data_IF_059461700426
#
_entry.id   IF_059461700426
#
_cell.length_a   1.000
_cell.length_b   1.000
_cell.length_c   1.000
_cell.angle_alpha   90.00
_cell.angle_beta   90.00
_cell.angle_gamma   90.00
#
_symmetry.space_group_name_H-M   'P 1'
#
loop_
_entity.id
_entity.type
_entity.pdbx_description
1 polymer ?
#
# COMPACT_ATOMS: atom_id res chain seq x y z
N UNK A 1 29.99 -14.56 90.48
CA UNK A 1 30.62 -15.48 89.33
C UNK A 1 29.67 -15.38 88.30
N UNK A 2 30.12 -14.40 87.86
CA UNK A 2 29.35 -13.61 86.11
C UNK A 2 30.08 -14.29 84.91
N UNK A 3 29.58 -15.47 84.23
CA UNK A 3 30.72 -16.37 83.83
C UNK A 3 30.51 -15.30 82.22
N UNK A 4 32.43 -14.83 82.23
CA UNK A 4 32.21 -14.23 81.14
C UNK A 4 32.12 -14.58 79.70
N UNK A 5 31.78 -15.63 79.34
CA UNK A 5 31.71 -16.51 78.03
C UNK A 5 29.75 -16.52 78.05
N UNK A 6 29.18 -16.17 79.10
CA UNK A 6 27.48 -15.93 78.72
C UNK A 6 27.16 -14.91 78.39
N UNK A 7 28.16 -13.70 78.88
CA UNK A 7 28.61 -12.19 78.63
C UNK A 7 28.52 -12.30 76.51
N UNK A 8 29.61 -12.87 76.98
CA UNK A 8 29.88 -12.96 75.17
C UNK A 8 28.89 -13.44 74.24
N UNK A 9 28.60 -14.48 74.55
CA UNK A 9 27.11 -15.20 73.73
C UNK A 9 26.33 -14.24 73.58
N UNK A 10 25.92 -13.66 74.58
CA UNK A 10 24.41 -12.76 74.79
C UNK A 10 24.66 -11.93 73.46
N UNK A 11 26.50 -10.83 73.58
CA UNK A 11 27.15 -10.20 72.90
C UNK A 11 26.55 -10.33 71.12
N UNK A 12 27.07 -11.51 71.05
CA UNK A 12 27.29 -12.02 69.74
C UNK A 12 25.95 -12.63 69.13
N UNK A 13 25.00 -12.88 70.09
CA UNK A 13 23.50 -12.71 69.59
C UNK A 13 22.30 -11.74 68.95
N UNK A 14 23.07 -10.42 70.18
CA UNK A 14 22.51 -9.21 69.31
C UNK A 14 23.22 -8.62 68.68
N UNK A 15 24.42 -8.85 68.45
CA UNK A 15 25.22 -8.17 67.03
C UNK A 15 24.87 -8.79 66.03
N UNK A 16 24.36 -10.07 65.69
CA UNK A 16 23.97 -10.87 64.32
C UNK A 16 22.49 -10.40 64.24
N UNK A 17 21.57 -10.34 65.57
CA UNK A 17 20.31 -9.71 65.32
C UNK A 17 20.38 -8.07 64.47
N UNK A 18 21.45 -7.57 65.13
CA UNK A 18 21.40 -5.93 64.33
C UNK A 18 21.53 -6.25 62.77
N UNK A 19 22.73 -7.28 62.76
CA UNK A 19 23.10 -7.44 61.03
C UNK A 19 21.81 -7.67 60.43
N UNK A 20 20.78 -8.90 60.82
CA UNK A 20 19.78 -9.57 60.28
C UNK A 20 18.95 -7.96 59.94
N UNK A 21 18.63 -7.36 60.97
CA UNK A 21 17.99 -5.63 60.91
C UNK A 21 17.97 -4.53 59.48
N UNK A 22 19.76 -4.42 59.83
CA UNK A 22 20.32 -3.74 59.08
C UNK A 22 20.03 -4.17 57.06
N UNK A 23 19.87 -5.18 57.20
CA UNK A 23 19.79 -5.82 55.61
C UNK A 23 18.30 -6.35 55.49
N UNK A 24 17.07 -6.23 56.50
CA UNK A 24 16.16 -6.04 55.94
C UNK A 24 15.64 -4.44 56.02
N UNK A 25 16.58 -3.16 56.54
CA UNK A 25 15.90 -2.08 56.19
C UNK A 25 16.84 -1.65 54.76
N UNK A 26 18.29 -2.17 54.15
CA UNK A 26 18.48 -2.21 53.28
C UNK A 26 17.41 -2.89 52.16
N UNK A 27 16.77 -3.72 52.24
CA UNK A 27 15.87 -4.46 51.69
C UNK A 27 14.30 -3.54 50.95
N UNK A 28 13.97 -3.33 52.57
CA UNK A 28 12.54 -2.01 52.27
C UNK A 28 13.33 -0.90 51.67
N UNK A 29 14.48 -0.50 51.96
CA UNK A 29 14.85 0.99 51.28
C UNK A 29 14.95 0.24 49.30
N UNK A 30 15.53 -0.69 48.92
CA UNK A 30 15.60 -1.14 48.13
C UNK A 30 14.32 -1.31 47.30
N UNK A 31 13.45 -1.50 47.82
CA UNK A 31 11.98 -2.09 47.37
C UNK A 31 11.12 -0.18 47.07
N UNK A 32 11.67 0.42 48.30
CA UNK A 32 10.56 1.90 48.20
C UNK A 32 11.83 2.53 46.21
N UNK A 33 12.90 2.19 46.08
CA UNK A 33 13.32 2.60 45.27
C UNK A 33 12.67 2.16 43.95
N UNK A 34 12.76 0.68 43.81
CA UNK A 34 12.07 -0.14 42.94
C UNK A 34 10.79 0.54 42.59
N UNK A 35 9.80 1.06 43.18
CA UNK A 35 8.50 1.30 43.60
C UNK A 35 8.58 2.78 42.81
N UNK A 36 9.39 3.42 43.40
CA UNK A 36 9.85 4.77 42.53
C UNK A 36 9.72 4.74 41.14
N UNK A 37 10.76 4.01 40.75
CA UNK A 37 10.95 4.16 39.57
C UNK A 37 9.49 3.31 38.65
N UNK A 38 8.98 2.44 39.14
CA UNK A 38 7.64 2.30 38.16
C UNK A 38 6.81 3.60 38.57
N UNK A 39 6.77 4.21 39.14
CA UNK A 39 5.70 5.09 39.35
C UNK A 39 5.83 6.29 39.29
N UNK A 40 7.29 7.08 38.48
CA UNK A 40 7.54 8.15 38.13
C UNK A 40 6.97 8.13 36.21
N UNK A 41 6.43 6.65 36.05
CA UNK A 41 5.81 6.89 34.54
C UNK A 41 4.47 6.80 34.96
N UNK A 42 3.61 7.00 35.86
CA UNK A 42 2.46 7.45 36.01
C UNK A 42 1.79 8.34 36.93
N UNK A 43 2.16 9.80 37.25
CA UNK A 43 1.49 10.77 37.49
C UNK A 43 2.15 12.16 37.34
N UNK A 44 1.61 12.48 36.17
CA UNK A 44 1.59 14.19 35.71
C UNK A 44 0.23 15.05 36.63
N UNK A 45 0.62 15.30 37.55
CA UNK A 45 -0.30 16.47 38.55
C UNK A 45 -0.59 17.63 37.63
N UNK A 46 -2.07 17.86 37.49
CA UNK A 46 -2.41 19.15 37.09
C UNK A 46 -2.28 20.35 37.79
N UNK A 47 -1.30 20.86 37.08
CA UNK A 47 -0.85 22.52 38.00
C UNK A 47 -1.64 23.42 36.84
N UNK A 48 -2.50 24.00 37.06
CA UNK A 48 -2.78 25.25 36.02
C UNK A 48 -1.64 26.41 35.92
N UNK A 49 -1.27 26.56 35.06
CA UNK A 49 -0.37 27.55 35.16
C UNK A 49 -0.26 28.30 33.59
N UNK A 50 -1.22 29.60 33.45
CA UNK A 50 -0.94 30.43 32.48
C UNK A 50 -0.23 30.40 31.20
N UNK A 51 -0.52 30.40 30.27
CA UNK A 51 -0.12 30.45 29.12
C UNK A 51 1.09 31.16 28.90
N UNK A 52 2.05 30.41 28.74
CA UNK A 52 3.38 31.04 27.84
C UNK A 52 3.02 31.02 26.35
N UNK A 53 3.72 31.83 25.77
CA UNK A 53 4.43 32.17 24.29
C UNK A 53 4.64 30.84 23.69
N UNK A 54 5.49 30.09 24.27
CA UNK A 54 6.11 29.07 23.77
C UNK A 54 5.43 27.76 23.93
N UNK A 55 4.34 27.44 23.54
CA UNK A 55 3.80 26.31 23.54
C UNK A 55 4.44 25.23 22.29
N UNK A 56 5.65 24.40 22.51
CA UNK A 56 5.81 23.70 21.55
C UNK A 56 4.72 22.60 21.53
N UNK A 57 3.40 22.56 20.77
CA UNK A 57 2.28 21.17 20.67
C UNK A 57 3.59 20.15 20.60
N UNK A 58 3.17 19.17 21.22
CA UNK A 58 3.39 17.93 21.25
C UNK A 58 2.72 17.34 20.23
N UNK A 59 3.26 18.05 18.91
CA UNK A 59 2.30 16.92 17.08
C UNK A 59 2.69 15.30 17.19
N UNK A 60 2.39 14.89 18.33
CA UNK A 60 2.07 13.37 18.03
C UNK A 60 1.41 13.54 16.02
N UNK A 61 2.26 12.93 15.16
CA UNK A 61 1.92 13.12 14.02
C UNK A 61 0.10 12.72 13.81
N UNK A 62 -0.30 13.52 13.09
CA UNK A 62 -1.67 13.16 13.04
C UNK A 62 -1.81 11.89 12.19
N UNK A 63 -0.81 11.96 11.47
CA UNK A 63 -0.26 9.92 10.87
C UNK A 63 -0.56 9.36 12.66
N UNK A 64 -0.31 9.33 12.86
CA UNK A 64 0.13 8.23 14.21
C UNK A 64 -1.43 8.23 14.82
N UNK A 65 -2.07 9.28 15.01
CA UNK A 65 -3.80 9.43 15.13
C UNK A 65 -4.46 8.74 14.37
N UNK A 66 -4.29 8.67 12.95
CA UNK A 66 -4.95 8.24 11.72
C UNK A 66 -4.38 6.81 11.39
N UNK A 67 -5.41 5.96 11.79
CA UNK A 67 -5.15 4.48 11.50
C UNK A 67 -4.93 3.91 10.30
N UNK A 68 -5.02 4.68 9.25
CA UNK A 68 -4.81 4.27 7.52
C UNK A 68 -3.21 5.66 7.18
N UNK A 69 -2.61 4.73 6.25
CA UNK A 69 -0.97 5.07 6.01
C UNK A 69 -1.48 5.68 4.41
N UNK A 70 -2.21 5.08 3.64
CA UNK A 70 -2.34 5.74 2.37
C UNK A 70 -3.51 4.99 1.55
N UNK A 71 -3.90 5.76 0.38
CA UNK A 71 -5.07 5.35 -0.21
C UNK A 71 -4.58 5.55 -1.45
N UNK A 72 -4.79 4.42 -2.44
CA UNK A 72 -3.71 4.32 -3.21
C UNK A 72 -4.67 3.13 -4.52
N UNK A 73 -5.10 3.29 -5.73
CA UNK A 73 -5.63 2.82 -7.21
C UNK A 73 -6.84 2.18 -5.48
N UNK A 74 -7.58 2.98 -5.67
CA UNK A 74 -9.05 3.10 -5.10
C UNK A 74 -9.53 2.16 -3.90
N UNK A 75 -8.09 2.27 -3.04
CA UNK A 75 -8.31 1.22 -1.77
C UNK A 75 -7.58 1.74 -0.53
N UNK A 76 -7.74 1.48 0.70
CA UNK A 76 -7.53 2.73 1.98
C UNK A 76 -6.68 1.48 2.28
N UNK A 77 -5.20 1.74 2.64
CA UNK A 77 -4.08 0.95 2.94
C UNK A 77 -4.01 1.07 4.29
N UNK A 78 -4.33 0.53 5.07
CA UNK A 78 -4.10 0.51 7.27
C UNK A 78 -2.42 -0.10 7.56
N UNK A 79 -2.26 0.32 8.59
CA UNK A 79 -0.90 -0.03 9.73
C UNK A 79 -1.64 -1.45 9.80
N UNK A 80 -0.37 -2.49 9.55
CA UNK A 80 -0.83 -3.62 9.97
C UNK A 80 -1.05 -4.85 8.99
N UNK A 81 -0.83 -3.77 7.45
CA UNK A 81 -1.49 -4.80 6.04
C UNK A 81 -2.63 -5.24 6.35
N UNK A 82 -3.53 -4.18 6.70
CA UNK A 82 -5.04 -4.53 6.19
C UNK A 82 -5.18 -3.52 5.24
N UNK A 83 -5.85 -3.93 4.44
CA UNK A 83 -6.58 -3.07 3.29
C UNK A 83 -8.10 -2.88 3.58
N UNK A 84 -8.56 -2.22 2.55
CA UNK A 84 -9.93 -1.97 2.91
C UNK A 84 -10.56 -1.35 1.24
N UNK A 85 -11.91 -1.66 0.82
CA UNK A 85 -12.40 -1.07 -0.43
C UNK A 85 -14.39 -0.74 -0.03
N UNK A 86 -14.36 0.48 -0.76
CA UNK A 86 -15.51 0.62 -0.12
C UNK A 86 -16.16 0.82 -1.07
N UNK A 87 -17.49 -0.07 -0.99
CA UNK A 87 -19.25 0.55 -1.92
C UNK A 87 -20.03 1.44 -1.55
N UNK A 88 -20.42 2.40 -2.32
CA UNK A 88 -21.59 2.86 -2.19
C UNK A 88 -22.39 2.31 -2.71
N UNK A 89 -23.73 2.12 -1.57
CA UNK A 89 -24.94 1.64 -2.64
C UNK A 89 -25.98 2.61 -2.13
N UNK A 90 -27.02 2.50 -3.67
CA UNK A 90 -28.43 3.54 -3.44
C UNK A 90 -29.26 2.83 -2.27
N UNK A 91 -29.90 3.64 -1.76
CA UNK A 91 -31.53 3.15 -1.29
C UNK A 91 -32.46 2.95 -1.67
N UNK A 92 -33.20 2.23 -1.69
CA UNK A 92 -34.67 1.43 -2.15
C UNK A 92 -35.70 1.99 -1.65
N UNK A 93 -37.04 2.86 -2.33
CA UNK A 93 -38.03 2.68 -1.60
C UNK A 93 -38.42 1.46 -1.72
N UNK A 94 -38.42 1.09 -0.17
CA UNK A 94 -38.92 -0.61 0.12
C UNK A 94 -40.67 -0.31 0.13
N UNK A 95 -41.11 0.66 0.73
CA UNK A 95 -42.05 0.84 1.59
C UNK A 95 -43.56 1.10 0.32
N UNK A 96 -43.19 1.89 -0.92
CA UNK A 96 -43.46 2.34 -2.16
C UNK A 96 -43.96 1.03 -3.00
N UNK A 97 -43.27 -0.13 -2.70
CA UNK A 97 -43.18 -1.32 -4.05
C UNK A 97 -44.55 -1.88 -3.24
N UNK A 98 -45.08 -2.82 -4.51
CA UNK A 98 -45.62 -3.73 -4.44
C UNK A 98 -45.68 -5.12 -3.80
N UNK A 99 -45.79 -5.65 -3.41
CA UNK A 99 -45.67 -7.01 -2.23
C UNK A 99 -44.83 -7.71 -2.65
N UNK A 100 -45.17 -8.01 -4.24
CA UNK A 100 -44.92 -9.28 -4.99
C UNK A 100 -42.85 -8.71 -5.59
N UNK A 101 -42.96 -6.89 -5.74
CA UNK A 101 -41.84 -6.74 -5.41
C UNK A 101 -40.52 -6.71 -4.14
N UNK A 102 -41.31 -6.29 -3.33
CA UNK A 102 -41.14 -6.56 -1.60
C UNK A 102 -40.62 -8.13 -1.46
N UNK A 103 -41.32 -9.08 -1.93
CA UNK A 103 -40.98 -10.34 -1.68
C UNK A 103 -39.65 -10.88 -2.93
N UNK A 104 -39.73 -10.03 -3.66
CA UNK A 104 -38.57 -10.14 -4.61
C UNK A 104 -36.96 -9.89 -4.11
N UNK A 105 -37.13 -8.42 -3.16
CA UNK A 105 -36.09 -8.19 -3.25
C UNK A 105 -35.54 -8.79 -1.45
N UNK A 106 -36.89 -9.42 -0.54
CA UNK A 106 -36.50 -9.87 0.37
C UNK A 106 -35.95 -11.19 -0.07
N UNK A 107 -36.51 -12.13 -0.85
CA UNK A 107 -35.78 -13.24 -1.29
C UNK A 107 -34.02 -13.01 -2.15
N UNK A 108 -33.83 -11.57 -2.65
CA UNK A 108 -32.53 -11.46 -2.92
C UNK A 108 -31.83 -10.85 -1.98
N UNK A 109 -32.00 -10.27 -0.78
CA UNK A 109 -31.65 -9.84 0.71
C UNK A 109 -31.08 -11.41 1.47
N UNK A 110 -31.83 -12.70 1.22
CA UNK A 110 -31.57 -13.85 1.49
C UNK A 110 -30.21 -14.08 1.08
N UNK A 111 -30.64 -14.49 -0.23
CA UNK A 111 -29.15 -14.87 -1.38
C UNK A 111 -28.11 -14.11 -1.04
N UNK A 112 -28.02 -12.79 -0.67
CA UNK A 112 -26.85 -11.53 -0.56
C UNK A 112 -26.47 -12.10 0.96
N UNK A 113 -27.15 -12.50 2.17
CA UNK A 113 -26.46 -12.84 3.40
C UNK A 113 -25.82 -13.91 3.29
N UNK A 114 -26.44 -15.31 2.76
CA UNK A 114 -25.53 -16.59 2.28
C UNK A 114 -24.60 -16.33 1.52
N UNK A 115 -24.40 -15.63 0.56
CA UNK A 115 -23.18 -14.94 -0.33
C UNK A 115 -21.92 -14.71 0.51
N UNK A 116 -22.15 -13.98 1.69
CA UNK A 116 -21.41 -12.95 2.55
C UNK A 116 -20.24 -14.27 3.35
N UNK A 117 -19.30 -14.51 2.66
CA UNK A 117 -18.28 -15.13 3.42
C UNK A 117 -17.09 -14.65 4.29
N UNK A 118 -16.96 -13.40 4.53
CA UNK A 118 -15.89 -12.55 4.79
C UNK A 118 -16.84 -11.64 5.61
N UNK A 119 -15.75 -10.84 6.73
CA UNK A 119 -16.41 -9.64 7.09
C UNK A 119 -16.56 -8.44 6.33
N UNK A 120 -17.51 -8.02 6.54
CA UNK A 120 -18.34 -6.41 5.94
C UNK A 120 -18.57 -5.62 7.36
N UNK A 121 -18.42 -4.79 6.98
CA UNK A 121 -18.95 -3.17 7.91
C UNK A 121 -19.82 -1.96 7.12
N UNK A 122 -20.93 -2.18 7.59
CA UNK A 122 -21.85 -1.47 6.98
C UNK A 122 -21.85 0.26 7.99
N UNK A 123 -21.32 1.43 7.42
CA UNK A 123 -21.23 2.31 7.56
C UNK A 123 -22.48 3.32 6.80
N UNK A 124 -23.26 4.09 7.71
CA UNK A 124 -24.53 4.99 7.21
C UNK A 124 -23.92 6.43 7.56
N UNK A 125 -23.81 7.00 6.49
CA UNK A 125 -23.48 9.03 6.97
C UNK A 125 -24.52 9.47 6.04
N UNK A 126 -24.97 10.57 7.57
CA UNK A 126 -26.30 11.40 6.84
C UNK A 126 -25.35 12.45 6.42
N UNK A 127 -25.98 13.08 5.75
CA UNK A 127 -24.91 14.69 4.94
C UNK A 127 -26.03 15.37 4.47
N UNK A 128 -25.78 16.58 4.82
CA UNK A 128 -27.18 17.62 3.80
C UNK A 128 -26.89 17.61 2.52
N UNK A 129 -27.73 18.01 1.93
CA UNK A 129 -27.86 18.21 0.28
C UNK A 129 -27.22 19.26 0.11
N UNK A 130 -25.74 19.32 -0.67
CA UNK A 130 -24.99 20.77 -1.68
C UNK A 130 -25.83 20.64 -2.50
N UNK A 131 -26.61 21.79 -3.01
CA UNK A 131 -26.88 22.33 -4.29
C UNK A 131 -25.82 23.16 -4.76
N UNK A 132 -24.45 23.76 -4.67
CA UNK A 132 -23.73 24.69 -5.11
C UNK A 132 -23.53 24.68 -6.74
N UNK A 133 -23.24 23.11 -6.65
CA UNK A 133 -23.34 22.69 -8.21
C UNK A 133 -24.40 22.69 -9.20
N UNK A 134 -25.30 22.33 -8.55
CA UNK A 134 -26.78 22.32 -9.43
C UNK A 134 -26.77 24.18 -9.28
N UNK A 135 -26.65 24.76 -8.50
CA UNK A 135 -26.99 25.92 -8.53
C UNK A 135 -26.25 26.90 -9.85
N UNK A 136 -25.20 26.43 -9.59
CA UNK A 136 -23.52 27.18 -10.83
C UNK A 136 -24.24 26.45 -12.12
N UNK A 137 -24.71 25.50 -12.51
CA UNK A 137 -25.08 24.95 -13.71
C UNK A 137 -26.33 25.29 -13.99
N UNK A 138 -27.26 26.12 -13.07
CA UNK A 138 -28.49 26.74 -13.40
C UNK A 138 -28.60 28.36 -14.02
N UNK A 139 -27.31 28.52 -13.03
CA UNK A 139 -26.83 30.21 -13.26
C UNK A 139 -26.30 30.15 -14.93
N UNK A 140 -25.17 29.12 -15.15
CA UNK A 140 -24.65 29.24 -16.36
C UNK A 140 -25.83 29.39 -17.96
N UNK A 141 -26.71 28.55 -17.47
CA UNK A 141 -27.89 28.00 -18.37
C UNK A 141 -29.01 29.23 -18.41
N UNK A 142 -29.49 30.22 -17.28
CA UNK A 142 -29.63 31.05 -17.20
C UNK A 142 -29.00 32.39 -17.91
N UNK A 143 -27.60 32.39 -18.14
CA UNK A 143 -26.78 33.44 -18.77
C UNK A 143 -27.62 33.35 -19.95
N UNK A 144 -27.74 32.64 -20.66
CA UNK A 144 -28.27 32.12 -22.43
C UNK A 144 -29.36 32.52 -22.24
N UNK A 145 -30.65 32.40 -21.57
CA UNK A 145 -31.92 32.90 -21.30
C UNK A 145 -32.07 34.22 -21.50
N UNK A 146 -30.97 35.10 -20.73
CA UNK A 146 -31.02 36.44 -20.51
C UNK A 146 -30.18 36.87 -21.67
N UNK A 147 -29.49 36.29 -21.50
CA UNK A 147 -28.92 37.25 -23.24
C UNK A 147 -29.63 37.04 -24.47
N UNK A 148 -30.70 35.76 -24.93
CA UNK A 148 -31.67 35.74 -25.78
C UNK A 148 -32.78 36.48 -25.36
N UNK A 149 -32.84 36.67 -24.00
CA UNK A 149 -34.10 38.01 -23.38
C UNK A 149 -33.88 39.18 -23.94
N UNK A 150 -32.26 39.51 -24.04
CA UNK A 150 -32.13 40.85 -24.20
C UNK A 150 -31.81 41.56 -25.97
N UNK A 151 -31.83 40.55 -26.11
CA UNK A 151 -31.42 40.22 -28.19
C UNK A 151 -32.99 40.83 -28.57
N UNK A 152 -34.07 39.61 -28.11
CA UNK A 152 -35.15 39.81 -28.34
C UNK A 152 -35.83 40.99 -27.49
N UNK A 153 -35.82 41.67 -26.90
CA UNK A 153 -36.52 42.70 -26.07
C UNK A 153 -35.88 44.00 -27.44
N UNK A 154 -34.75 43.74 -27.35
CA UNK A 154 -33.65 44.91 -28.18
C UNK A 154 -34.69 45.07 -29.56
N UNK A 155 -34.47 43.80 -29.97
CA UNK A 155 -35.54 43.75 -31.36
C UNK A 155 -36.44 44.13 -31.35
N UNK A 156 -37.65 43.46 -30.63
CA UNK A 156 -38.84 44.00 -30.16
C UNK A 156 -39.02 45.33 -29.83
N UNK A 157 -37.65 46.56 -29.39
CA UNK A 157 -38.07 48.03 -29.14
C UNK A 157 -37.59 48.61 -30.64
N UNK A 158 -36.46 47.95 -31.00
CA UNK A 158 -36.42 48.30 -32.44
C UNK A 158 -37.27 48.32 -33.46
N UNK A 159 -37.82 47.91 -33.79
CA UNK A 159 -39.45 47.24 -34.55
C UNK A 159 -40.69 48.43 -33.87
N UNK A 160 -40.69 49.06 -32.32
CA UNK A 160 -42.17 49.88 -32.08
C UNK A 160 -41.14 51.08 -32.60
N UNK A 161 -40.02 51.50 -32.50
CA UNK A 161 -39.18 52.72 -32.49
C UNK A 161 -39.11 52.99 -33.80
N UNK A 162 -38.87 52.17 -34.56
CA UNK A 162 -38.86 52.38 -36.33
C UNK A 162 -40.26 53.60 -36.84
N UNK A 163 -39.88 53.93 -38.08
CA UNK A 163 -40.74 55.14 -38.36
C UNK A 163 -41.94 54.43 -38.93
N UNK A 164 -42.97 54.85 -38.47
CA UNK A 164 -44.10 54.38 -39.07
C UNK A 164 -44.50 54.14 -40.62
N UNK A 165 -44.68 52.95 -41.03
CA UNK A 165 -45.24 52.43 -42.19
C UNK A 165 -43.72 51.04 -42.67
N UNK A 166 -42.77 51.21 -41.85
CA UNK A 166 -41.21 50.39 -42.27
C UNK A 166 -41.83 48.87 -41.76
N UNK A 167 -42.54 48.58 -40.94
CA UNK A 167 -43.18 47.14 -40.53
C UNK A 167 -44.44 47.00 -40.51
N UNK A 168 -45.00 45.63 -40.82
CA UNK A 168 -46.47 45.39 -40.64
C UNK A 168 -47.06 45.16 -39.26
N UNK A 169 -48.16 45.47 -38.88
CA UNK A 169 -48.33 45.24 -37.59
C UNK A 169 -48.40 43.73 -37.25
N UNK A 170 -48.53 43.03 -38.24
CA UNK A 170 -48.15 41.63 -37.87
C UNK A 170 -46.88 41.13 -37.23
N UNK A 171 -45.79 41.69 -38.22
CA UNK A 171 -44.73 41.36 -37.90
C UNK A 171 -44.83 42.03 -36.33
N UNK A 172 -44.30 43.34 -35.87
CA UNK A 172 -44.97 44.29 -34.90
C UNK A 172 -44.78 43.00 -33.44
N UNK A 173 -46.59 42.14 -33.89
CA UNK A 173 -46.53 41.42 -33.31
C UNK A 173 -46.32 40.06 -32.46
N UNK A 174 -45.33 39.40 -33.67
CA UNK A 174 -45.07 37.79 -33.80
C UNK A 174 -43.86 38.51 -32.74
N UNK A 175 -43.11 39.06 -33.24
CA UNK A 175 -41.81 39.46 -32.52
C UNK A 175 -42.54 39.75 -30.70
N UNK A 176 -43.52 40.28 -30.30
CA UNK A 176 -44.12 40.96 -29.19
C UNK A 176 -44.44 39.52 -28.85
N UNK A 177 -44.84 38.26 -29.32
CA UNK A 177 -45.56 37.29 -28.81
C UNK A 177 -43.97 36.67 -28.20
N UNK A 178 -42.99 36.55 -29.03
CA UNK A 178 -42.07 35.66 -29.38
C UNK A 178 -41.20 36.51 -27.72
N UNK A 179 -40.73 37.57 -27.30
CA UNK A 179 -40.26 38.53 -26.80
C UNK A 179 -41.09 38.17 -25.54
N UNK A 180 -42.33 38.29 -25.20
CA UNK A 180 -43.26 37.24 -23.77
C UNK A 180 -43.16 36.23 -23.49
N UNK A 181 -42.65 35.21 -24.72
CA UNK A 181 -42.44 33.71 -24.20
C UNK A 181 -41.21 34.01 -23.75
N UNK A 182 -40.01 34.85 -24.19
CA UNK A 182 -38.51 34.83 -23.52
C UNK A 182 -38.54 35.68 -21.86
N UNK A 183 -39.57 36.52 -21.73
CA UNK A 183 -39.79 37.14 -20.29
C UNK A 183 -40.22 36.31 -19.81
N UNK A 184 -41.04 35.57 -20.19
CA UNK A 184 -42.06 34.63 -18.97
C UNK A 184 -41.08 33.71 -18.47
N UNK A 185 -40.66 32.89 -19.56
CA UNK A 185 -38.80 31.97 -19.22
C UNK A 185 -37.90 32.42 -18.21
N UNK A 186 -37.69 34.09 -19.01
CA UNK A 186 -36.62 34.54 -17.96
C UNK A 186 -36.87 34.56 -16.21
N UNK A 187 -38.08 35.20 -16.29
CA UNK A 187 -38.66 35.44 -14.91
C UNK A 187 -38.91 34.66 -13.77
N UNK A 188 -39.71 33.85 -14.28
CA UNK A 188 -39.64 31.93 -13.83
C UNK A 188 -38.60 31.31 -13.59
N UNK A 189 -37.26 31.52 -14.18
CA UNK A 189 -36.02 30.87 -13.80
C UNK A 189 -35.29 31.64 -13.10
N UNK A 190 -35.16 32.84 -13.05
CA UNK A 190 -34.91 33.76 -11.92
C UNK A 190 -35.29 33.57 -10.62
N UNK A 191 -36.61 33.21 -10.76
CA UNK A 191 -37.19 33.18 -9.41
C UNK A 191 -37.17 31.21 -8.93
N UNK A 192 -36.85 30.53 -9.87
CA UNK A 192 -36.50 29.39 -9.50
C UNK A 192 -35.16 29.44 -8.36
N UNK A 193 -33.99 30.06 -9.25
CA UNK A 193 -32.69 30.49 -8.86
C UNK A 193 -32.75 31.19 -7.40
N UNK A 194 -33.58 32.05 -6.97
CA UNK A 194 -33.19 33.13 -6.00
C UNK A 194 -34.49 31.97 -4.99
N UNK A 195 -35.11 31.26 -5.20
CA UNK A 195 -35.58 30.50 -4.34
C UNK A 195 -34.66 29.22 -3.85
N UNK A 196 -33.76 28.37 -5.10
CA UNK A 196 -33.32 27.47 -4.57
C UNK A 196 -32.74 27.89 -3.68
N UNK A 197 -31.63 29.23 -4.17
CA UNK A 197 -29.89 29.85 -3.84
C UNK A 197 -30.89 30.07 -1.49
N UNK A 198 -32.00 30.71 -2.06
CA UNK A 198 -32.70 30.79 -0.13
C UNK A 198 -32.79 29.13 0.35
N UNK A 199 -32.97 28.62 -0.26
CA UNK A 199 -33.31 26.88 0.13
C UNK A 199 -32.38 26.19 0.56
N UNK A 200 -31.05 26.23 -0.58
CA UNK A 200 -29.63 25.95 -0.17
C UNK A 200 -29.11 26.34 0.81
N UNK A 201 -29.30 27.86 1.30
CA UNK A 201 -28.99 28.72 2.47
C UNK A 201 -29.53 27.38 3.91
N UNK A 202 -30.77 27.67 3.87
CA UNK A 202 -31.69 26.40 5.28
C UNK A 202 -31.13 25.19 4.41
N UNK A 203 -30.04 24.72 4.88
CA UNK A 203 -29.36 23.22 4.83
C UNK A 203 -30.26 22.19 5.93
N UNK A 204 -31.37 22.31 5.82
CA UNK A 204 -32.12 21.57 6.74
C UNK A 204 -32.21 19.98 5.76
N UNK A 205 -32.06 20.08 4.78
CA UNK A 205 -32.50 18.38 4.19
C UNK A 205 -30.90 17.63 4.19
N UNK A 206 -31.49 16.79 4.60
CA UNK A 206 -30.51 15.66 5.15
C UNK A 206 -30.54 14.42 4.19
N UNK A 207 -29.58 13.82 3.59
CA UNK A 207 -29.45 12.61 3.07
C UNK A 207 -28.64 11.76 3.51
N UNK A 208 -29.49 10.34 3.41
CA UNK A 208 -28.11 9.24 3.58
C UNK A 208 -27.49 8.80 3.03
N UNK A 209 -26.22 8.14 2.77
CA UNK A 209 -25.16 7.58 2.00
C UNK A 209 -25.09 6.53 2.64
N UNK A 210 -25.15 5.36 1.99
CA UNK A 210 -24.73 3.86 2.77
C UNK A 210 -23.18 3.54 2.24
N UNK A 211 -22.35 2.89 3.06
CA UNK A 211 -21.51 2.11 2.53
C UNK A 211 -21.48 0.67 3.10
N UNK A 212 -20.67 -0.05 2.11
CA UNK A 212 -20.37 -1.47 2.52
C UNK A 212 -18.84 -1.51 2.67
N UNK A 213 -18.24 -1.01 3.27
CA UNK A 213 -16.89 -1.72 3.76
C UNK A 213 -16.31 -3.19 3.53
N UNK A 214 -15.43 -3.45 2.93
CA UNK A 214 -14.96 -4.53 2.67
C UNK A 214 -13.39 -4.16 2.90
N UNK A 215 -12.88 -5.81 4.10
CA UNK A 215 -11.22 -5.73 4.87
C UNK A 215 -10.95 -7.05 4.12
N UNK A 216 -9.57 -6.93 3.99
CA UNK A 216 -8.98 -8.46 3.27
C UNK A 216 -7.49 -7.95 3.98
N UNK A 217 -6.89 -9.07 4.86
CA UNK A 217 -5.31 -8.84 5.46
C UNK A 217 -4.31 -9.50 4.41
N UNK A 218 -3.51 -9.37 5.20
CA UNK A 218 -2.40 -9.43 4.03
C UNK A 218 -2.00 -11.16 4.59
N UNK A 219 -2.24 -11.37 5.47
CA UNK A 219 -2.34 -12.64 6.14
C UNK A 219 -3.31 -13.53 5.19
N UNK A 220 -4.62 -13.12 5.09
CA UNK A 220 -5.16 -14.15 4.01
C UNK A 220 -4.14 -14.51 2.44
N UNK A 221 -3.74 -14.06 1.49
CA UNK A 221 -3.17 -14.11 0.90
C UNK A 221 -1.42 -14.60 1.29
N UNK A 222 -0.78 -15.69 0.55
CA UNK A 222 0.08 -16.33 0.62
C UNK A 222 1.50 -15.72 0.15
N UNK A 223 1.70 -14.81 1.48
CA UNK A 223 3.24 -13.82 0.83
C UNK A 223 4.31 -14.25 1.13
N UNK A 224 4.89 -15.20 1.51
CA UNK A 224 5.88 -15.42 1.59
C UNK A 224 7.15 -15.32 0.31
N UNK A 225 6.84 -14.94 -0.95
CA UNK A 225 7.81 -14.77 -1.76
C UNK A 225 7.83 -13.28 -3.00
N UNK A 226 7.13 -12.74 -2.82
CA UNK A 226 6.08 -11.76 -3.04
C UNK A 226 6.66 -10.49 -2.65
N UNK A 227 6.73 -9.21 -3.93
CA UNK A 227 7.38 -7.88 -3.86
C UNK A 227 6.02 -7.20 -2.92
N UNK A 228 6.35 -6.01 -2.35
CA UNK A 228 5.20 -5.32 -2.06
C UNK A 228 4.16 -5.42 -3.02
N UNK A 229 4.25 -4.69 -4.04
CA UNK A 229 3.69 -3.94 -5.24
C UNK A 229 2.99 -5.21 -5.79
N UNK A 230 3.45 -6.16 -5.68
CA UNK A 230 2.78 -7.60 -6.10
C UNK A 230 1.74 -7.85 -4.94
N UNK A 231 1.89 -8.03 -3.77
CA UNK A 231 1.36 -8.30 -2.64
C UNK A 231 0.04 -7.03 -3.11
N UNK A 232 0.40 -6.23 -3.18
CA UNK A 232 -1.03 -5.06 -3.17
C UNK A 232 -1.74 -5.38 -4.45
N UNK A 233 -1.08 -5.46 -5.70
CA UNK A 233 -1.73 -6.03 -6.41
C UNK A 233 -2.76 -7.23 -6.70
N UNK A 234 -2.41 -8.34 -5.72
CA UNK A 234 -3.09 -9.31 -5.39
C UNK A 234 -4.48 -9.56 -4.79
N UNK A 235 -4.31 -8.41 -3.42
CA UNK A 235 -4.92 -7.95 -2.57
C UNK A 235 -5.95 -7.23 -3.27
N UNK A 236 -5.52 -6.34 -4.20
CA UNK A 236 -6.15 -5.46 -4.87
C UNK A 236 -7.22 -6.36 -5.95
N UNK A 237 -6.90 -7.28 -6.45
CA UNK A 237 -7.30 -8.49 -7.57
C UNK A 237 -8.81 -9.14 -6.81
N UNK A 238 -8.05 -9.47 -5.30
CA UNK A 238 -9.02 -10.04 -4.18
C UNK A 238 -10.20 -9.28 -3.76
N UNK A 239 -9.85 -8.03 -3.15
CA UNK A 239 -10.93 -7.06 -2.76
C UNK A 239 -11.95 -6.90 -4.05
N UNK A 240 -11.28 -6.71 -5.12
CA UNK A 240 -12.69 -6.22 -6.13
C UNK A 240 -13.47 -6.94 -6.99
N UNK A 241 -12.82 -8.48 -6.48
CA UNK A 241 -14.03 -9.59 -6.76
C UNK A 241 -14.62 -9.79 -5.73
N UNK A 242 -14.34 -9.84 -4.70
CA UNK A 242 -15.23 -9.69 -3.35
C UNK A 242 -16.31 -9.00 -3.68
N UNK A 243 -15.67 -7.40 -3.86
CA UNK A 243 -16.77 -5.81 -4.16
C UNK A 243 -17.63 -6.42 -4.99
N UNK A 244 -16.91 -6.87 -6.56
CA UNK A 244 -17.93 -7.34 -7.50
C UNK A 244 -19.17 -8.14 -6.79
N UNK A 245 -18.68 -9.41 -6.13
CA UNK A 245 -19.61 -10.64 -6.07
C UNK A 245 -21.09 -9.73 -5.02
N UNK A 246 -20.79 -8.99 -4.48
CA UNK A 246 -21.47 -8.42 -3.38
C UNK A 246 -22.33 -7.84 -4.16
N UNK A 247 -21.66 -6.76 -5.43
CA UNK A 247 -22.30 -5.95 -6.29
C UNK A 247 -23.59 -6.07 -6.58
N UNK A 248 -23.26 -7.68 -7.74
CA UNK A 248 -23.80 -8.28 -8.15
C UNK A 248 -24.57 -9.02 -7.36
N UNK A 249 -24.74 -9.19 -6.11
CA UNK A 249 -25.87 -9.89 -4.89
C UNK A 249 -26.92 -8.77 -4.58
N UNK A 250 -26.38 -7.33 -4.60
CA UNK A 250 -26.81 -6.34 -4.02
C UNK A 250 -27.88 -5.78 -5.32
N UNK A 251 -27.68 -5.90 -6.56
CA UNK A 251 -28.22 -5.52 -7.60
C UNK A 251 -29.59 -6.84 -7.77
N UNK A 252 -29.10 -7.69 -6.92
CA UNK A 252 -30.85 -8.45 -7.78
C UNK A 252 -31.69 -8.09 -6.32
N UNK A 253 -31.37 -7.66 -5.20
CA UNK A 253 -32.18 -6.39 -4.39
C UNK A 253 -32.55 -5.25 -4.81
N UNK A 254 -32.38 -4.87 -6.14
CA UNK A 254 -32.74 -3.88 -6.68
C UNK A 254 -31.86 -2.54 -5.94
N UNK A 255 -30.62 -3.02 -5.22
CA UNK A 255 -29.80 -2.08 -4.85
C UNK A 255 -28.58 -2.39 -5.75
N UNK A 256 -28.67 -0.60 -6.21
CA UNK A 256 -27.30 -0.20 -7.51
C UNK A 256 -26.25 0.32 -5.93
N UNK A 257 -25.05 -0.26 -6.88
CA UNK A 257 -24.20 0.01 -6.04
C UNK A 257 -22.38 0.29 -6.70
N UNK A 258 -21.82 1.12 -6.36
CA UNK A 258 -20.47 1.34 -6.78
C UNK A 258 -19.46 1.13 -5.93
N UNK A 259 -18.32 1.15 -6.50
CA UNK A 259 -16.93 0.76 -6.10
C UNK A 259 -16.68 2.35 -6.28
N UNK A 260 -16.31 3.32 -5.05
CA UNK A 260 -15.25 4.09 -4.67
C UNK A 260 -14.60 4.22 -5.18
N UNK A 261 -13.76 5.46 -5.82
CA UNK A 261 -12.93 5.86 -6.44
C UNK A 261 -12.00 6.70 -5.91
N UNK A 262 -10.55 6.83 -5.62
CA UNK A 262 -9.44 7.40 -4.59
C UNK A 262 -10.11 8.41 -4.27
N UNK A 263 -10.67 9.46 -4.91
CA UNK A 263 -11.21 10.45 -4.86
C UNK A 263 -12.73 10.35 -3.77
N UNK A 264 -13.45 9.63 -3.79
CA UNK A 264 -14.47 9.21 -3.21
C UNK A 264 -14.22 8.97 -1.76
N UNK A 265 -13.14 7.94 -1.87
CA UNK A 265 -12.74 7.23 -0.67
C UNK A 265 -11.88 8.59 0.30
N UNK A 266 -11.43 10.24 -0.38
CA UNK A 266 -10.64 10.82 0.31
C UNK A 266 -11.60 11.97 1.25
N UNK A 267 -13.21 11.96 0.58
CA UNK A 267 -14.00 12.58 0.46
C UNK A 267 -14.74 12.19 1.45
N UNK A 268 -15.17 10.66 1.50
CA UNK A 268 -15.40 9.77 2.96
C UNK A 268 -14.90 10.12 3.91
N UNK A 269 -13.69 10.10 3.98
CA UNK A 269 -12.49 10.07 5.22
C UNK A 269 -13.05 11.89 5.27
N UNK A 270 -12.70 12.37 5.03
CA UNK A 270 -12.82 13.96 5.04
C UNK A 270 -14.37 14.18 5.94
N UNK A 271 -15.08 13.99 5.21
CA UNK A 271 -16.51 13.85 5.45
C UNK A 271 -17.05 13.02 7.17
N UNK A 272 -16.11 11.83 7.11
CA UNK A 272 -16.12 11.64 8.47
C UNK A 272 -15.46 11.84 10.00
N UNK A 273 -14.47 12.46 9.05
CA UNK A 273 -13.68 13.27 10.12
C UNK A 273 -13.80 14.66 11.14
N UNK A 274 -14.68 15.65 9.53
CA UNK A 274 -14.91 16.89 9.77
C UNK A 274 -16.43 17.00 9.69
N UNK A 275 -16.71 16.22 10.67
CA UNK A 275 -18.76 16.25 10.47
C UNK A 275 -18.98 17.43 10.55
N UNK A 276 -18.77 18.48 11.41
CA UNK A 276 -19.46 20.02 11.55
C UNK A 276 -19.29 20.88 10.22
N UNK A 277 -17.76 20.71 9.59
CA UNK A 277 -17.16 21.35 8.55
C UNK A 277 -17.61 21.07 7.24
N UNK A 278 -17.83 19.71 7.14
CA UNK A 278 -17.42 18.84 5.51
C UNK A 278 -18.91 19.57 4.71
N UNK A 279 -19.46 19.80 4.68
CA UNK A 279 -20.40 20.84 4.31
C UNK A 279 -20.57 22.23 3.14
N UNK A 280 -19.59 23.01 4.58
CA UNK A 280 -19.11 24.40 3.74
C UNK A 280 -17.97 23.82 3.10
N UNK A 281 -16.68 23.16 3.54
CA UNK A 281 -15.50 22.82 2.73
C UNK A 281 -15.63 21.42 2.37
N UNK A 282 -16.01 21.05 1.50
CA UNK A 282 -16.00 19.37 0.51
C UNK A 282 -14.06 19.48 0.04
N UNK A 283 -13.78 18.08 0.54
CA UNK A 283 -12.63 17.63 0.19
C UNK A 283 -12.07 18.13 -1.47
N UNK A 284 -12.94 18.38 -2.24
CA UNK A 284 -12.74 18.58 -3.83
C UNK A 284 -12.95 19.79 -3.71
N UNK A 285 -13.01 20.67 -2.87
CA UNK A 285 -12.66 22.24 -2.66
C UNK A 285 -11.40 22.50 -1.98
N UNK A 286 -11.31 21.44 -1.56
CA UNK A 286 -9.91 21.83 -0.67
C UNK A 286 -8.84 21.48 -2.16
N UNK A 287 -8.95 20.36 -2.53
CA UNK A 287 -7.87 19.84 -3.38
C UNK A 287 -7.82 21.12 -4.43
N UNK A 288 -9.00 21.36 -5.15
CA UNK A 288 -9.25 22.61 -5.97
C UNK A 288 -8.48 23.69 -6.38
N UNK A 289 -8.34 24.32 -4.82
CA UNK A 289 -7.76 25.50 -4.06
C UNK A 289 -6.30 25.31 -3.94
N UNK A 290 -5.90 24.19 -3.85
CA UNK A 290 -4.28 24.15 -4.35
C UNK A 290 -3.77 23.86 -2.37
N UNK A 291 -3.94 23.38 -1.70
CA UNK A 291 -4.00 22.97 -0.19
C UNK A 291 -3.15 22.10 -0.22
N UNK A 292 -2.95 20.88 -1.34
CA UNK A 292 -2.41 19.92 -1.18
C UNK A 292 -0.60 21.32 -1.84
N UNK A 293 -0.43 21.99 -2.03
CA UNK A 293 0.81 22.83 -3.13
C UNK A 293 1.66 23.06 -2.09
N UNK A 294 1.06 23.28 -0.46
CA UNK A 294 1.93 23.71 0.29
C UNK A 294 2.19 23.02 1.51
N UNK A 295 1.46 21.17 1.22
CA UNK A 295 3.00 20.30 1.84
C UNK A 295 3.22 19.19 0.70
N UNK A 296 4.80 19.38 1.15
CA UNK A 296 5.67 18.85 0.14
C UNK A 296 5.20 17.17 0.99
N UNK A 297 4.78 16.05 0.41
CA UNK A 297 5.28 15.14 0.85
C UNK A 297 6.50 14.34 0.27
N UNK A 298 7.38 15.19 -0.13
CA UNK A 298 8.91 14.63 -0.85
C UNK A 298 9.19 14.27 0.99
N UNK A 299 10.00 13.20 0.86
CA UNK A 299 11.16 12.52 1.69
C UNK A 299 11.74 13.90 2.10
N UNK A 300 12.47 13.74 3.31
CA UNK A 300 13.45 14.78 3.57
C UNK A 300 14.57 14.45 2.88
N UNK A 301 15.23 15.57 2.05
CA UNK A 301 16.52 15.73 1.75
C UNK A 301 17.77 14.18 2.37
N UNK A 302 17.74 14.19 3.54
CA UNK A 302 18.38 13.15 4.56
C UNK A 302 17.80 11.83 4.12
N UNK A 303 16.90 11.67 4.03
CA UNK A 303 16.07 9.89 3.93
C UNK A 303 16.59 9.67 2.02
N UNK A 304 16.07 11.14 1.62
CA UNK A 304 16.71 10.54 0.22
C UNK A 304 18.33 10.48 -0.54
N UNK A 305 19.01 10.97 0.52
CA UNK A 305 20.01 10.50 0.38
C UNK A 305 20.81 9.41 1.34
N UNK A 306 19.99 8.67 2.19
CA UNK A 306 20.20 7.49 2.78
C UNK A 306 19.87 6.54 1.93
N UNK A 307 18.98 6.98 1.14
CA UNK A 307 18.19 5.71 0.01
C UNK A 307 19.37 5.76 -1.08
N UNK A 308 19.78 6.75 -1.50
CA UNK A 308 20.88 6.76 -2.19
C UNK A 308 22.13 6.16 -2.28
N UNK A 309 22.58 6.35 -0.44
CA UNK A 309 23.80 5.64 -0.33
C UNK A 309 23.76 4.37 -0.42
N UNK A 310 22.35 3.84 0.24
CA UNK A 310 22.09 2.44 0.26
C UNK A 310 21.83 1.34 -1.09
N UNK A 311 21.71 1.98 -2.10
CA UNK A 311 21.70 1.64 -3.39
C UNK A 311 22.69 1.21 -4.14
N UNK A 312 23.56 2.84 -3.65
CA UNK A 312 25.31 2.65 -3.79
C UNK A 312 25.70 1.62 -2.99
N UNK A 313 25.86 1.34 -2.09
CA UNK A 313 26.54 0.37 -0.80
C UNK A 313 25.54 -0.91 -1.52
N UNK A 314 24.40 -1.44 -2.28
CA UNK A 314 24.16 -2.46 -2.79
C UNK A 314 24.52 -2.94 -4.07
N UNK A 315 24.62 -2.31 -5.43
CA UNK A 315 25.34 -2.04 -6.15
C UNK A 315 27.42 -1.85 -6.19
N UNK A 316 27.55 -1.69 -5.11
CA UNK A 316 29.08 -2.27 -4.86
C UNK A 316 29.19 -3.58 -4.24
N UNK A 317 28.06 -3.52 -3.74
CA UNK A 317 28.44 -4.60 -2.85
C UNK A 317 28.21 -6.19 -3.82
N UNK A 318 27.49 -6.40 -4.68
CA UNK A 318 27.14 -6.65 -5.91
C UNK A 318 28.22 -6.92 -6.85
N UNK A 319 28.70 -5.47 -6.63
CA UNK A 319 30.21 -6.13 -7.60
C UNK A 319 31.18 -6.67 -7.26
N UNK A 320 31.64 -6.38 -6.37
CA UNK A 320 32.52 -6.93 -5.52
C UNK A 320 32.23 -8.15 -4.84
N UNK A 321 31.37 -8.87 -4.79
CA UNK A 321 30.89 -9.85 -5.08
C UNK A 321 31.17 -11.22 -6.40
N UNK A 322 30.63 -10.06 -7.12
CA UNK A 322 30.79 -10.63 -9.00
C UNK A 322 32.17 -10.76 -8.99
N UNK A 323 33.56 -9.88 -8.46
CA UNK A 323 34.75 -9.75 -8.96
C UNK A 323 35.36 -11.16 -8.11
N UNK A 324 35.02 -11.39 -6.89
CA UNK A 324 35.50 -12.56 -6.01
C UNK A 324 35.27 -13.77 -6.36
N UNK A 325 33.72 -13.90 -6.88
CA UNK A 325 33.47 -15.00 -7.50
C UNK A 325 34.49 -15.55 -9.27
N UNK A 326 34.73 -14.58 -9.78
CA UNK A 326 35.33 -14.25 -11.01
C UNK A 326 36.74 -15.14 -10.22
N UNK A 327 37.29 -14.33 -9.48
CA UNK A 327 38.72 -14.99 -9.17
C UNK A 327 39.02 -16.17 -8.82
N UNK A 328 37.88 -16.91 -7.51
CA UNK A 328 37.82 -17.93 -7.23
C UNK A 328 37.28 -19.00 -8.07
N UNK A 329 37.04 -18.73 -9.23
CA UNK A 329 36.36 -19.27 -10.88
C UNK A 329 37.95 -19.50 -11.12
N UNK A 330 38.63 -18.14 -11.60
CA UNK A 330 39.77 -18.54 -12.19
C UNK A 330 40.82 -19.59 -11.84
N UNK A 331 41.08 -19.24 -10.14
CA UNK A 331 41.87 -19.66 -9.31
C UNK A 331 41.75 -21.43 -9.31
N UNK A 332 40.74 -21.71 -9.50
CA UNK A 332 39.55 -23.57 -9.40
C UNK A 332 40.18 -23.86 -11.21
N UNK A 333 40.19 -23.18 -11.88
CA UNK A 333 40.40 -23.55 -13.53
C UNK A 333 42.32 -23.55 -13.70
N UNK A 334 42.62 -22.41 -12.61
CA UNK A 334 44.44 -22.91 -13.23
C UNK A 334 44.79 -23.67 -11.83
N UNK A 335 44.23 -24.28 -10.85
CA UNK A 335 44.30 -25.43 -10.17
C UNK A 335 43.86 -26.86 -10.60
N UNK A 336 43.04 -26.59 -11.67
CA UNK A 336 42.48 -27.82 -12.87
C UNK A 336 43.70 -28.33 -13.62
N UNK A 337 43.74 -27.02 -14.18
CA UNK A 337 45.08 -27.25 -15.20
C UNK A 337 46.44 -27.66 -15.02
N UNK A 338 46.60 -26.99 -14.01
CA UNK A 338 47.99 -27.46 -13.00
C UNK A 338 47.66 -29.24 -12.68
N UNK A 339 46.68 -29.53 -11.98
CA UNK A 339 46.50 -31.29 -11.75
C UNK A 339 46.19 -31.97 -13.35
N UNK A 340 45.73 -31.34 -14.21
CA UNK A 340 45.58 -32.30 -15.25
C UNK A 340 47.75 -32.41 -16.11
N UNK A 341 47.97 -31.58 -16.22
CA UNK A 341 49.10 -31.39 -16.17
C UNK A 341 50.58 -32.60 -15.95
N UNK A 342 49.76 -32.89 -14.41
CA UNK A 342 50.62 -33.28 -13.13
C UNK A 342 50.12 -34.45 -13.28
N UNK A 343 48.94 -34.63 -13.55
CA UNK A 343 48.37 -36.02 -14.09
C UNK A 343 48.89 -37.19 -14.31
N UNK A 344 49.15 -36.68 -15.82
CA UNK A 344 50.35 -37.68 -16.80
C UNK A 344 51.80 -38.14 -16.03
N UNK A 345 52.21 -37.35 -15.49
CA UNK A 345 53.31 -37.96 -14.34
C UNK A 345 52.83 -38.81 -13.40
N UNK A 346 51.99 -38.05 -12.29
CA UNK A 346 51.61 -39.18 -11.90
C UNK A 346 51.07 -40.69 -12.27
N UNK A 347 50.16 -40.69 -13.55
CA UNK A 347 49.84 -42.24 -13.46
C UNK A 347 50.90 -42.82 -14.07
N UNK A 348 52.22 -42.76 -14.19
CA UNK A 348 53.52 -43.10 -14.26
C UNK A 348 54.01 -43.62 -12.82
N UNK A 349 53.82 -42.50 -12.20
CA UNK A 349 54.81 -43.20 -10.66
C UNK A 349 53.42 -44.44 -10.16
N UNK A 350 52.44 -43.99 -10.02
CA UNK A 350 51.08 -44.92 -9.59
C UNK A 350 51.11 -46.20 -10.17
N UNK A 351 51.50 -46.22 -11.50
CA UNK A 351 51.97 -47.69 -12.45
C UNK A 351 53.24 -48.25 -11.28
N UNK A 352 54.29 -47.58 -11.32
CA UNK A 352 55.60 -48.08 -10.80
C UNK A 352 54.88 -48.95 -9.62
N UNK A 353 54.50 -48.21 -8.82
CA UNK A 353 54.12 -48.43 -7.31
C UNK A 353 53.37 -49.24 -7.08
N UNK A 354 52.10 -49.71 -8.26
CA UNK A 354 51.11 -50.59 -8.43
C UNK A 354 52.26 -51.99 -8.64
N UNK A 355 53.13 -52.10 -10.05
CA UNK A 355 53.95 -53.05 -10.05
C UNK A 355 54.53 -53.09 -8.81
N UNK A 356 55.62 -52.40 -7.52
CA UNK A 356 55.95 -52.56 -6.77
C UNK A 356 55.30 -53.46 -5.59
N UNK A 357 54.19 -53.03 -5.60
CA UNK A 357 53.19 -53.73 -3.99
C UNK A 357 53.07 -55.07 -4.69
N UNK A 358 52.80 -55.34 -6.15
CA UNK A 358 52.68 -56.60 -6.66
C UNK A 358 54.13 -57.58 -7.06
N UNK A 359 54.87 -56.74 -6.22
CA UNK A 359 56.27 -57.67 -6.63
C UNK A 359 56.59 -58.89 -6.21
N UNK A 360 55.81 -59.13 -5.05
CA UNK A 360 56.00 -60.81 -4.34
C UNK A 360 55.04 -61.75 -5.36
N UNK A 361 53.91 -61.30 -6.15
CA UNK A 361 53.41 -62.24 -6.73
C UNK A 361 54.10 -62.31 -8.40
N UNK A 362 54.55 -61.23 -8.14
CA UNK A 362 55.06 -61.18 -9.95
C UNK A 362 56.31 -61.40 -10.05
N UNK A 363 57.05 -61.99 -9.21
CA UNK A 363 58.64 -62.15 -8.96
C UNK A 363 59.49 -61.11 -9.32
N UNK A 364 60.72 -61.02 -8.70
CA UNK A 364 61.41 -59.88 -8.91
C UNK A 364 62.18 -59.43 -9.75
N UNK A 365 62.37 -60.30 -10.53
CA UNK A 365 62.82 -60.00 -11.98
C UNK A 365 61.95 -58.94 -13.43
N UNK A 366 60.78 -60.13 -13.01
CA UNK A 366 59.82 -59.49 -13.78
C UNK A 366 58.86 -58.27 -13.60
N UNK A 367 58.82 -57.76 -12.35
CA UNK A 367 58.64 -56.44 -11.62
C UNK A 367 59.50 -55.21 -12.31
N UNK A 368 61.14 -55.28 -11.92
CA UNK A 368 62.09 -54.76 -11.86
C UNK A 368 62.03 -54.21 -13.66
N UNK A 369 62.42 -55.46 -14.99
CA UNK A 369 61.70 -55.40 -16.19
C UNK A 369 60.49 -54.62 -16.64
N UNK A 370 59.35 -55.05 -15.84
CA UNK A 370 57.81 -54.04 -15.85
C UNK A 370 58.34 -52.38 -15.34
N UNK A 371 58.73 -51.81 -14.73
CA UNK A 371 59.07 -51.12 -14.36
C UNK A 371 60.00 -49.98 -14.77
N UNK A 372 61.22 -50.62 -15.84
CA UNK A 372 62.25 -50.18 -16.46
C UNK A 372 61.47 -49.89 -18.05
N UNK A 373 59.99 -50.66 -18.51
CA UNK A 373 59.34 -50.48 -19.30
C UNK A 373 58.18 -49.15 -19.23
N UNK A 374 57.72 -49.06 -17.81
CA UNK A 374 56.95 -48.13 -17.57
C UNK A 374 58.10 -46.54 -17.23
N UNK A 375 59.36 -46.68 -17.15
CA UNK A 375 59.96 -45.44 -16.97
C UNK A 375 60.51 -45.15 -18.48
N UNK A 376 60.35 -46.08 -19.72
CA UNK A 376 60.95 -45.66 -20.93
C UNK A 376 59.71 -45.32 -21.39
N UNK A 377 58.62 -45.31 -21.13
CA UNK A 377 57.45 -45.08 -21.58
C UNK A 377 56.69 -43.54 -21.39
N UNK A 378 57.39 -42.90 -19.73
CA UNK A 378 57.37 -41.79 -19.17
C UNK A 378 58.50 -41.08 -19.75
N UNK A 379 59.66 -41.51 -20.57
CA UNK A 379 60.43 -40.42 -21.00
C UNK A 379 60.27 -40.26 -22.64
N UNK A 380 59.74 -41.42 -23.46
CA UNK A 380 59.03 -40.96 -24.32
C UNK A 380 57.84 -39.95 -24.53
N UNK A 381 57.11 -40.11 -23.25
CA UNK A 381 56.20 -39.00 -23.59
C UNK A 381 56.37 -38.35 -22.97
N UNK A 382 57.91 -37.55 -22.39
CA UNK A 382 57.98 -36.28 -21.88
C UNK A 382 58.81 -35.51 -23.71
N UNK A 383 59.32 -36.57 -24.75
CA UNK A 383 60.09 -35.93 -25.65
C UNK A 383 59.48 -36.33 -26.54
N UNK A 384 58.56 -36.91 -26.23
CA UNK A 384 57.63 -36.50 -28.18
C UNK A 384 56.36 -35.77 -28.01
N UNK A 385 57.25 -33.99 -28.56
CA UNK A 385 56.13 -33.12 -28.53
C UNK A 385 56.57 -32.60 -29.98
N UNK A 386 56.14 -33.17 -30.78
CA UNK A 386 56.06 -32.51 -32.44
C UNK A 386 55.46 -33.61 -33.68
N UNK A 387 54.30 -33.32 -34.25
CA UNK A 387 54.10 -33.80 -35.18
C UNK A 387 52.54 -34.93 -35.36
N UNK A 388 51.40 -34.23 -35.67
CA UNK A 388 50.55 -34.23 -36.72
C UNK A 388 48.86 -34.27 -36.13
N UNK A 389 48.62 -33.60 -37.25
CA UNK A 389 47.23 -32.98 -37.76
C UNK A 389 47.15 -34.12 -38.87
N UNK A 390 45.54 -35.03 -38.91
CA UNK A 390 45.10 -35.05 -39.37
C UNK A 390 43.89 -35.59 -39.77
N UNK A 391 42.77 -35.58 -39.46
CA UNK A 391 41.55 -35.87 -40.35
C UNK A 391 41.45 -37.85 -40.01
N UNK A 392 39.94 -38.36 -39.35
CA UNK A 392 39.09 -39.20 -39.94
C UNK A 392 37.89 -38.86 -39.42
N UNK A 393 37.05 -38.17 -40.40
CA UNK A 393 35.68 -38.68 -40.20
C UNK A 393 34.39 -38.96 -39.32
N UNK A 394 33.34 -37.75 -39.29
CA UNK A 394 32.14 -38.01 -39.25
C UNK A 394 31.52 -39.54 -38.29
N UNK A 395 30.59 -39.08 -37.57
CA UNK A 395 28.68 -39.49 -37.68
C UNK A 395 28.19 -38.66 -36.84
N UNK A 396 26.88 -37.92 -37.37
CA UNK A 396 26.16 -37.31 -36.37
C UNK A 396 25.12 -38.38 -35.87
N UNK A 397 24.58 -38.35 -35.05
CA UNK A 397 22.97 -38.54 -34.61
C UNK A 397 22.24 -37.26 -33.77
N UNK A 398 21.24 -37.10 -34.45
CA UNK A 398 20.11 -36.44 -33.55
C UNK A 398 20.05 -35.85 -32.53
N UNK A 399 20.12 -35.05 -31.29
CA UNK A 399 19.61 -35.53 -30.01
C UNK A 399 18.61 -34.05 -30.05
N UNK A 400 17.16 -34.11 -30.17
CA UNK A 400 15.95 -33.11 -29.60
C UNK A 400 15.84 -31.94 -28.68
N UNK A 401 15.62 -30.98 -29.62
CA UNK A 401 15.94 -29.78 -28.09
C UNK A 401 15.10 -30.22 -27.12
N UNK A 402 15.74 -29.26 -26.37
CA UNK A 402 14.24 -28.88 -25.01
C UNK A 402 14.03 -27.22 -25.29
N UNK A 403 12.51 -27.68 -25.29
CA UNK A 403 11.45 -26.46 -25.43
C UNK A 403 11.77 -25.38 -24.29
N UNK A 404 12.30 -24.16 -24.92
CA UNK A 404 11.90 -22.77 -24.01
C UNK A 404 10.24 -22.32 -23.77
N UNK A 405 9.92 -22.81 -23.33
CA UNK A 405 8.59 -22.54 -22.42
C UNK A 405 9.10 -20.82 -22.00
N UNK A 406 8.58 -20.07 -22.78
CA UNK A 406 8.22 -18.51 -22.26
C UNK A 406 6.86 -19.08 -21.57
N UNK A 407 6.93 -18.06 -20.88
CA UNK A 407 6.10 -17.75 -20.02
C UNK A 407 6.43 -16.06 -20.09
#
# INVERSE_FOLDING_TARGET
MSNPDQLISVLTIVAVFLIILIFTLIGVWFFIVAKQKKNDGEKSEKNEATPSPNATYNLQSIMDFMEFEKVEDNMIIQKKGKYLMVLECQGINYDLMSEMEMASVEQGFIEFLNTLKFDIQIYVQTRTVNLEFSLREYKLKFRDIEDKYNILQNKYMQLKSAESGMYTDKEIYDAYVEYVKQKNKYEYTKDIIANTEKSSLNSSVLHKKYYIIISCYEEEINTQNYSRDEIQSMIFSELYTRARSIMRTLSRCEVNSKILDSKGLVELLYNAYNREDSDIFSAQTAINAGFDSLYSTAPDVIDKKMKLINKQIEENGTKLANEAVMEAKSDKEMMLRIREENAKNLIFDFAEQLISENEEYLGKDISEDAKVKVRRKKKEATEGGNENETNEKTKATRGRRPSSGNE
#
